data_IF_971562741106
#
_entry.id   IF_971562741106
#
_cell.length_a   1.000
_cell.length_b   1.000
_cell.length_c   1.000
_cell.angle_alpha   90.00
_cell.angle_beta   90.00
_cell.angle_gamma   90.00
#
_symmetry.space_group_name_H-M   'P 1'
#
loop_
_entity.id
_entity.type
_entity.pdbx_description
1 polymer ?
#
# COMPACT_ATOMS: atom_id res chain seq x y z
N UNK A 1 31.33 13.28 2.45
CA UNK A 1 30.51 12.16 3.58
C UNK A 1 31.14 10.89 3.53
N UNK A 2 31.29 10.07 2.56
CA UNK A 2 32.25 8.97 2.60
C UNK A 2 33.46 9.02 2.52
N UNK A 3 34.34 10.10 2.00
CA UNK A 3 35.81 10.44 2.33
C UNK A 3 35.97 10.89 3.51
N UNK A 4 35.21 11.89 4.08
CA UNK A 4 35.21 12.12 5.56
C UNK A 4 35.19 11.01 6.81
N UNK A 5 34.88 10.25 6.24
CA UNK A 5 34.62 9.17 7.09
C UNK A 5 35.98 7.80 7.09
N UNK A 6 35.97 7.82 5.82
CA UNK A 6 37.63 7.31 5.45
C UNK A 6 39.00 7.70 6.44
N UNK A 7 38.89 9.16 6.55
CA UNK A 7 39.60 9.99 6.99
C UNK A 7 40.38 10.78 5.48
N UNK A 8 39.94 10.44 4.31
CA UNK A 8 40.32 11.33 3.19
C UNK A 8 40.17 12.92 2.81
N UNK A 9 40.41 13.79 3.90
CA UNK A 9 39.96 14.70 3.91
C UNK A 9 40.74 15.76 2.94
N UNK A 10 41.69 15.66 2.15
CA UNK A 10 42.65 16.24 1.29
C UNK A 10 42.01 16.80 0.15
N UNK A 11 40.71 15.97 -0.09
CA UNK A 11 39.68 16.14 -0.99
C UNK A 11 38.36 17.03 -0.96
N UNK A 12 38.51 17.32 0.46
CA UNK A 12 37.33 18.32 1.09
C UNK A 12 37.82 19.89 0.95
N UNK A 13 36.73 20.32 0.43
CA UNK A 13 36.79 21.95 0.86
C UNK A 13 36.57 22.38 2.12
N UNK A 14 37.54 23.23 3.00
CA UNK A 14 37.01 23.37 4.68
C UNK A 14 35.65 23.75 5.04
N UNK A 15 35.06 24.11 4.06
CA UNK A 15 33.43 23.89 4.15
C UNK A 15 32.72 22.89 4.06
N UNK A 16 32.81 21.51 2.84
CA UNK A 16 32.21 20.71 3.13
C UNK A 16 32.90 19.27 4.51
N UNK A 17 33.77 19.54 5.33
CA UNK A 17 34.80 19.13 5.89
C UNK A 17 33.88 19.17 7.30
N UNK A 18 33.36 21.09 7.57
CA UNK A 18 32.69 21.55 8.77
C UNK A 18 31.31 21.10 8.61
N UNK A 19 31.06 20.58 7.53
CA UNK A 19 29.53 20.42 7.37
C UNK A 19 29.27 18.88 7.30
N UNK A 20 30.35 18.03 7.20
CA UNK A 20 30.48 16.26 7.65
C UNK A 20 30.90 16.44 8.48
N UNK A 21 31.47 16.93 9.70
CA UNK A 21 31.53 17.02 10.72
C UNK A 21 30.48 16.93 12.12
N UNK A 22 29.57 18.00 11.20
CA UNK A 22 28.44 18.66 12.26
C UNK A 22 27.24 17.23 12.20
N UNK A 23 27.63 16.17 11.50
CA UNK A 23 26.31 15.16 11.16
C UNK A 23 26.97 13.87 10.85
N UNK A 24 28.49 13.92 10.65
CA UNK A 24 29.21 12.49 10.78
C UNK A 24 28.37 11.37 11.76
N UNK A 25 28.56 11.97 13.30
CA UNK A 25 27.39 11.02 14.13
C UNK A 25 26.86 9.97 13.87
N UNK A 26 25.92 10.61 12.71
CA UNK A 26 24.84 9.67 12.56
C UNK A 26 25.09 9.10 10.65
N UNK A 27 26.05 8.60 10.81
CA UNK A 27 26.66 8.07 9.02
C UNK A 27 27.77 7.57 9.73
N UNK A 28 27.81 5.87 8.96
CA UNK A 28 28.34 5.11 9.00
C UNK A 28 28.82 4.10 7.37
N UNK A 29 29.75 3.45 7.60
CA UNK A 29 29.97 3.08 6.39
C UNK A 29 29.84 1.06 6.86
N UNK A 30 29.33 0.73 5.88
CA UNK A 30 29.25 -0.91 6.15
C UNK A 30 30.52 -1.60 5.08
N UNK A 31 30.33 -3.08 5.58
CA UNK A 31 31.79 -3.40 4.89
C UNK A 31 31.72 -3.51 3.56
N UNK A 32 30.64 -2.92 2.92
CA UNK A 32 30.64 -3.42 1.42
C UNK A 32 31.09 -1.51 0.86
N UNK A 33 31.25 -0.82 2.08
CA UNK A 33 31.49 0.49 1.60
C UNK A 33 30.40 1.34 1.01
N UNK A 34 29.08 1.20 1.65
CA UNK A 34 28.11 2.03 1.17
C UNK A 34 27.82 2.74 2.59
N UNK A 35 27.07 3.34 2.37
CA UNK A 35 26.53 4.96 3.20
C UNK A 35 25.48 4.73 4.02
N UNK A 36 25.44 4.32 5.28
CA UNK A 36 24.56 4.38 6.15
C UNK A 36 23.92 5.13 6.83
N UNK A 37 22.86 5.84 7.41
CA UNK A 37 21.92 6.72 8.28
C UNK A 37 21.60 6.27 9.38
N UNK A 38 22.04 6.87 10.35
CA UNK A 38 21.60 6.19 11.69
C UNK A 38 21.33 7.22 13.08
N UNK A 39 19.88 7.65 12.86
CA UNK A 39 19.12 8.70 13.69
C UNK A 39 19.79 9.23 14.78
N UNK A 40 20.33 7.43 15.27
CA UNK A 40 19.35 7.57 16.58
C UNK A 40 20.80 6.12 17.06
N UNK A 41 21.60 6.22 18.44
CA UNK A 41 22.77 5.55 18.72
C UNK A 41 22.11 4.28 19.15
N UNK A 42 22.03 3.06 18.49
CA UNK A 42 21.47 1.95 18.16
C UNK A 42 21.91 1.69 19.95
N UNK A 43 20.75 0.37 20.22
CA UNK A 43 21.20 -0.26 21.92
C UNK A 43 21.58 -1.34 21.12
N UNK A 44 21.34 -2.44 20.45
CA UNK A 44 22.05 -3.69 20.21
C UNK A 44 22.30 -3.70 18.05
N UNK A 45 22.45 -4.32 17.87
CA UNK A 45 23.42 -4.46 16.62
C UNK A 45 21.62 -4.90 15.80
N UNK A 46 20.44 -5.64 16.16
CA UNK A 46 19.54 -5.76 16.07
C UNK A 46 18.41 -4.54 15.84
N UNK A 47 18.29 -3.63 17.00
CA UNK A 47 17.85 -2.23 16.99
C UNK A 47 19.01 -1.47 15.75
N UNK A 48 20.29 -1.28 15.33
CA UNK A 48 20.70 -1.00 14.09
C UNK A 48 20.00 -1.52 13.07
N UNK A 49 19.78 -2.50 13.02
CA UNK A 49 19.89 -2.98 11.53
C UNK A 49 18.16 -2.76 11.02
N UNK A 50 17.72 -2.86 11.99
CA UNK A 50 16.18 -2.27 12.27
C UNK A 50 16.21 -0.29 11.92
N UNK A 51 17.02 0.30 12.11
CA UNK A 51 17.00 1.72 12.25
C UNK A 51 17.90 2.53 10.92
N UNK A 52 19.10 1.99 10.99
CA UNK A 52 19.73 2.19 9.55
C UNK A 52 19.18 2.33 8.18
N UNK A 53 19.21 3.54 7.45
CA UNK A 53 18.68 3.88 5.99
C UNK A 53 19.78 4.14 5.39
N UNK A 54 19.42 3.45 3.95
CA UNK A 54 20.76 3.66 2.81
C UNK A 54 20.50 4.76 2.31
N UNK A 55 21.83 5.41 2.55
CA UNK A 55 22.11 6.64 1.46
C UNK A 55 22.20 6.78 0.11
N UNK A 56 21.14 7.42 0.01
CA UNK A 56 20.75 6.90 -1.42
C UNK A 56 21.88 8.16 -2.17
N UNK A 57 22.59 7.77 -3.36
CA UNK A 57 23.43 9.29 -4.43
C UNK A 57 22.50 9.77 -5.18
N UNK A 58 23.10 11.03 -5.02
CA UNK A 58 21.90 12.18 -6.09
C UNK A 58 21.35 11.62 -7.59
N UNK A 59 22.01 10.92 -7.94
CA UNK A 59 22.11 9.86 -9.19
C UNK A 59 20.84 8.77 -9.28
N UNK A 60 20.89 8.76 -8.26
CA UNK A 60 19.94 7.09 -8.24
C UNK A 60 18.51 8.15 -7.38
N UNK A 61 18.52 9.30 -6.84
CA UNK A 61 17.28 9.68 -6.15
C UNK A 61 15.69 9.51 -7.11
N UNK A 62 16.27 9.69 -8.26
CA UNK A 62 14.86 9.89 -8.98
C UNK A 62 14.34 9.02 -9.21
N UNK A 63 15.16 7.16 -9.51
CA UNK A 63 14.95 5.74 -9.56
C UNK A 63 13.83 5.91 -8.36
N UNK A 64 14.55 6.09 -7.36
CA UNK A 64 13.74 5.72 -6.24
C UNK A 64 12.65 6.95 -6.03
N UNK A 65 12.61 7.84 -5.80
CA UNK A 65 11.31 8.70 -6.30
C UNK A 65 10.30 7.99 -7.05
N UNK A 66 10.88 7.46 -8.49
CA UNK A 66 9.95 7.31 -9.08
C UNK A 66 9.12 5.58 -8.85
N UNK A 67 10.29 4.72 -8.35
CA UNK A 67 9.66 3.77 -7.63
C UNK A 67 8.61 3.71 -6.69
N UNK A 68 9.00 4.62 -6.00
CA UNK A 68 7.46 4.67 -4.73
C UNK A 68 6.59 5.58 -5.25
N UNK A 69 6.49 6.07 -5.93
CA UNK A 69 5.26 7.18 -6.25
C UNK A 69 4.74 6.68 -7.69
N UNK A 70 5.57 6.74 -8.63
CA UNK A 70 4.90 6.46 -10.50
C UNK A 70 4.73 4.57 -10.74
N UNK A 71 5.56 4.27 -9.95
CA UNK A 71 5.69 2.60 -10.48
C UNK A 71 3.80 1.89 -9.48
N UNK A 72 4.02 0.55 -10.63
CA UNK A 72 2.66 -0.04 -10.09
C UNK A 72 2.80 -0.31 -8.37
N UNK A 73 3.88 -0.29 -7.70
CA UNK A 73 3.78 -0.43 -6.51
C UNK A 73 4.11 0.62 -5.67
N UNK A 74 4.39 1.85 -5.87
CA UNK A 74 3.76 3.36 -6.18
C UNK A 74 2.17 3.70 -5.64
N UNK A 75 1.80 3.58 -6.56
CA UNK A 75 0.51 3.45 -6.76
C UNK A 75 0.31 4.94 -6.85
N UNK A 76 0.67 5.75 -7.13
CA UNK A 76 0.69 7.04 -7.04
C UNK A 76 -0.18 8.05 -5.95
N UNK A 77 0.71 7.24 -4.65
CA UNK A 77 0.41 7.60 -3.26
C UNK A 77 0.79 9.06 -3.42
N UNK A 78 -0.21 10.16 -2.29
CA UNK A 78 0.41 11.20 -2.07
C UNK A 78 1.79 11.84 -1.10
N UNK A 79 2.01 12.93 -0.94
CA UNK A 79 3.50 13.38 -0.68
C UNK A 79 3.49 12.11 0.83
N UNK A 80 2.40 12.85 1.49
CA UNK A 80 3.49 11.87 2.96
C UNK A 80 3.09 10.34 3.02
N UNK A 81 1.98 9.90 2.28
CA UNK A 81 2.27 8.52 1.77
C UNK A 81 3.90 8.06 1.65
N UNK A 82 4.19 8.78 -0.19
CA UNK A 82 5.23 8.65 -0.36
C UNK A 82 6.34 8.72 0.06
N UNK A 83 6.49 9.79 1.09
CA UNK A 83 7.56 9.99 2.23
C UNK A 83 8.01 9.05 3.12
N UNK A 84 6.75 8.53 3.66
CA UNK A 84 6.71 8.03 4.83
C UNK A 84 7.84 6.12 4.39
N UNK A 85 7.23 5.60 3.15
CA UNK A 85 7.34 4.55 2.60
C UNK A 85 9.28 5.02 2.21
N UNK A 86 9.39 6.02 1.70
CA UNK A 86 10.74 5.96 0.69
C UNK A 86 11.60 6.21 2.12
N UNK A 87 11.41 7.15 3.72
CA UNK A 87 12.03 6.99 4.62
C UNK A 87 12.20 6.02 5.42
N UNK A 88 11.57 4.77 5.10
CA UNK A 88 11.36 3.66 6.20
C UNK A 88 12.58 2.67 5.40
N UNK A 89 13.59 3.46 4.41
CA UNK A 89 14.46 2.10 3.88
C UNK A 89 14.98 3.05 3.28
N UNK A 90 15.39 4.32 2.89
CA UNK A 90 16.16 4.98 2.52
C UNK A 90 16.54 6.66 3.18
N UNK A 91 17.71 7.17 2.38
CA UNK A 91 17.92 8.55 3.31
C UNK A 91 19.20 9.16 2.49
N UNK A 92 18.59 10.76 2.32
CA UNK A 92 19.33 11.27 1.94
C UNK A 92 19.09 12.73 2.29
N UNK A 93 20.20 13.84 2.54
CA UNK A 93 20.37 15.48 2.39
C UNK A 93 18.54 16.13 1.65
N UNK A 94 17.68 16.24 2.32
CA UNK A 94 16.90 16.92 1.54
C UNK A 94 15.50 16.20 1.11
N UNK A 95 15.55 14.97 1.82
CA UNK A 95 14.30 13.71 1.84
C UNK A 95 12.83 14.14 0.93
N UNK A 96 12.58 15.06 2.34
CA UNK A 96 10.96 15.31 2.06
C UNK A 96 10.71 16.58 1.03
N UNK A 97 12.07 17.19 0.55
CA UNK A 97 11.30 18.45 -0.14
C UNK A 97 11.53 17.62 -1.81
N UNK A 98 12.57 16.54 -1.76
CA UNK A 98 12.90 15.86 -3.25
C UNK A 98 11.47 15.18 -3.27
N UNK A 99 10.58 14.29 -2.49
CA UNK A 99 9.30 13.82 -2.23
C UNK A 99 8.79 15.17 -2.85
N UNK A 100 8.54 16.10 -2.29
CA UNK A 100 7.22 16.86 -1.95
C UNK A 100 7.34 17.83 -3.45
N UNK A 101 8.61 17.89 -4.14
CA UNK A 101 8.84 18.45 -5.31
C UNK A 101 8.05 17.41 -6.53
N UNK A 102 9.02 15.96 -6.79
CA UNK A 102 8.96 15.05 -7.25
C UNK A 102 7.32 14.60 -7.75
N UNK A 103 6.81 14.26 -6.33
CA UNK A 103 4.91 14.22 -6.23
C UNK A 103 4.11 15.59 -7.26
N UNK A 104 4.70 17.17 -6.76
CA UNK A 104 3.55 18.03 -6.64
C UNK A 104 4.04 17.95 -8.55
N UNK A 105 5.27 17.69 -9.16
CA UNK A 105 5.60 17.76 -10.43
C UNK A 105 4.73 16.88 -11.39
N UNK A 106 3.75 15.65 -10.90
CA UNK A 106 3.76 14.55 -11.07
C UNK A 106 2.14 15.21 -12.01
N UNK A 107 2.10 14.77 -13.49
CA UNK A 107 1.31 14.98 -14.33
C UNK A 107 0.30 13.67 -14.53
N UNK A 108 0.60 12.36 -14.09
CA UNK A 108 -0.87 11.89 -14.12
C UNK A 108 -1.55 12.57 -12.71
N UNK A 109 -0.76 12.43 -11.64
CA UNK A 109 -1.31 13.19 -10.27
C UNK A 109 -2.20 14.27 -10.02
N UNK A 110 -2.16 15.20 -11.19
CA UNK A 110 -2.61 16.43 -11.73
C UNK A 110 -3.55 16.32 -12.46
N UNK A 111 -3.63 15.33 -13.45
CA UNK A 111 -4.46 15.53 -14.06
C UNK A 111 -5.67 14.52 -13.36
N UNK A 112 -5.66 13.80 -12.76
CA UNK A 112 -6.08 12.47 -12.14
C UNK A 112 -7.20 13.52 -10.85
N UNK A 113 -6.91 14.44 -10.69
CA UNK A 113 -6.95 15.92 -9.12
C UNK A 113 -8.67 15.42 -9.58
N UNK A 114 -9.51 14.79 -8.74
CA UNK A 114 -11.19 14.73 -8.33
C UNK A 114 -11.21 15.87 -7.55
N UNK A 115 -12.72 16.43 -7.33
CA UNK A 115 -12.82 16.89 -6.13
C UNK A 115 -13.02 15.53 -5.29
N UNK A 116 -12.54 15.53 -3.89
CA UNK A 116 -13.08 15.10 -2.65
C UNK A 116 -14.48 15.34 -2.58
N UNK A 117 -15.74 13.93 -2.36
CA UNK A 117 -16.96 14.76 -1.82
C UNK A 117 -16.51 14.40 -0.40
N UNK A 118 -16.10 15.00 0.44
CA UNK A 118 -15.87 14.48 2.02
C UNK A 118 -17.80 14.85 2.03
N UNK A 119 -18.34 13.43 2.03
CA UNK A 119 -19.28 13.13 3.12
C UNK A 119 -19.16 13.10 4.34
N UNK A 120 -19.73 13.54 5.80
CA UNK A 120 -19.51 14.05 6.96
C UNK A 120 -19.29 12.61 7.87
N UNK A 121 -18.75 12.53 8.54
CA UNK A 121 -19.04 11.33 9.37
C UNK A 121 -20.34 10.39 9.43
N UNK A 122 -20.53 9.29 9.17
CA UNK A 122 -21.54 8.13 9.21
C UNK A 122 -21.72 7.96 10.68
N UNK A 123 -22.84 8.02 11.15
CA UNK A 123 -22.88 8.00 13.00
C UNK A 123 -23.02 6.49 12.43
N UNK A 124 -22.51 5.86 13.78
CA UNK A 124 -23.02 4.78 14.30
C UNK A 124 -22.45 3.41 13.97
N UNK A 125 -21.36 2.76 13.39
CA UNK A 125 -20.42 2.07 13.04
C UNK A 125 -20.17 0.65 14.27
N UNK A 126 -20.53 -0.30 13.83
CA UNK A 126 -20.39 -1.62 14.70
C UNK A 126 -18.81 -1.52 14.07
N UNK A 127 -18.07 -1.14 15.36
CA UNK A 127 -16.80 -1.32 14.92
C UNK A 127 -16.12 -3.10 15.23
N UNK A 128 -14.66 -3.50 14.34
CA UNK A 128 -14.33 -4.32 14.09
C UNK A 128 -13.12 -4.38 15.46
N UNK A 129 -13.23 -5.15 16.15
CA UNK A 129 -12.44 -5.91 17.07
C UNK A 129 -10.80 -6.43 16.98
N UNK A 130 -11.05 -7.32 15.73
CA UNK A 130 -9.94 -7.83 15.17
C UNK A 130 -9.75 -7.95 13.73
N UNK A 131 -8.89 -8.48 13.70
CA UNK A 131 -8.52 -8.45 11.69
C UNK A 131 -9.27 -9.54 11.44
N UNK A 132 -10.20 -8.99 9.82
CA UNK A 132 -11.09 -10.20 9.04
C UNK A 132 -12.52 -10.08 9.64
N UNK A 133 -13.08 -9.78 11.21
CA UNK A 133 -13.82 -9.84 11.52
C UNK A 133 -14.66 -9.68 10.92
N UNK A 134 -14.86 -8.36 10.31
CA UNK A 134 -15.49 -7.40 9.41
C UNK A 134 -15.18 -6.90 8.18
N UNK A 135 -15.84 -7.48 6.95
CA UNK A 135 -15.33 -7.01 5.95
C UNK A 135 -16.63 -5.95 4.97
N UNK A 136 -16.19 -5.18 4.37
CA UNK A 136 -16.73 -4.19 3.56
C UNK A 136 -16.70 -4.63 2.56
N UNK A 137 -17.99 -5.29 1.34
CA UNK A 137 -17.36 -5.59 -0.23
C UNK A 137 -18.02 -4.39 -0.86
N UNK A 138 -17.91 -3.98 -1.62
CA UNK A 138 -17.70 -3.25 -3.15
C UNK A 138 -17.51 -4.11 -4.48
N UNK A 139 -18.36 -3.22 -5.20
CA UNK A 139 -18.17 -3.64 -6.45
C UNK A 139 -18.72 -2.60 -7.42
N UNK A 140 -17.52 -2.67 -8.44
CA UNK A 140 -17.80 -1.70 -9.34
C UNK A 140 -18.25 -2.28 -10.87
N UNK A 141 -19.61 -2.30 -11.09
CA UNK A 141 -20.08 -2.86 -12.62
C UNK A 141 -19.65 -2.34 -13.64
N UNK A 142 -19.71 -2.47 -14.83
CA UNK A 142 -19.61 -2.11 -16.53
C UNK A 142 -18.63 -1.59 -16.44
N UNK A 143 -17.46 -2.30 -16.18
CA UNK A 143 -16.06 -1.82 -16.60
C UNK A 143 -16.28 -1.87 -18.06
N UNK A 144 -15.36 -1.11 -19.08
CA UNK A 144 -15.02 -1.75 -20.48
C UNK A 144 -14.35 -2.94 -20.44
N UNK A 145 -14.74 -3.91 -21.19
CA UNK A 145 -14.30 -5.59 -21.50
C UNK A 145 -13.00 -5.51 -21.49
N UNK A 146 -12.17 -6.03 -20.48
CA UNK A 146 -10.85 -6.08 -20.79
C UNK A 146 -10.53 -7.08 -21.54
N UNK A 147 -9.19 -6.96 -21.96
CA UNK A 147 -8.05 -8.12 -22.68
C UNK A 147 -8.51 -9.59 -22.02
N UNK A 148 -8.27 -9.70 -20.96
CA UNK A 148 -8.98 -11.23 -20.16
C UNK A 148 -10.22 -10.98 -20.45
N UNK A 149 -11.20 -9.97 -20.70
CA UNK A 149 -12.96 -10.80 -20.86
C UNK A 149 -13.70 -10.01 -19.39
N UNK A 150 -12.66 -8.86 -18.53
CA UNK A 150 -13.51 -8.85 -17.62
C UNK A 150 -14.27 -7.74 -17.21
N UNK A 151 -15.68 -7.75 -16.84
CA UNK A 151 -16.24 -6.18 -16.84
C UNK A 151 -16.58 -5.80 -15.38
N UNK A 152 -16.10 -6.47 -14.13
CA UNK A 152 -16.43 -6.07 -13.36
C UNK A 152 -15.16 -6.29 -12.09
N UNK A 153 -14.98 -5.13 -11.25
CA UNK A 153 -14.06 -5.49 -10.37
C UNK A 153 -14.93 -5.68 -9.12
N UNK A 154 -14.51 -6.20 -7.83
CA UNK A 154 -14.63 -6.52 -6.71
C UNK A 154 -13.77 -6.46 -5.68
N UNK A 155 -14.18 -5.46 -5.25
CA UNK A 155 -13.47 -5.21 -3.78
C UNK A 155 -13.93 -5.45 -2.64
N UNK A 156 -12.48 -5.82 -1.86
CA UNK A 156 -13.01 -6.40 -0.63
C UNK A 156 -12.54 -5.21 1.01
N UNK A 157 -12.50 -4.59 1.90
CA UNK A 157 -12.20 -3.73 2.70
C UNK A 157 -12.32 -4.65 4.12
N UNK A 158 -10.82 -5.33 4.65
CA UNK A 158 -10.80 -5.40 6.25
C UNK A 158 -11.50 -4.19 6.95
N UNK A 159 -12.30 -4.01 7.80
CA UNK A 159 -12.58 -3.16 8.62
C UNK A 159 -11.91 -2.59 9.54
N UNK A 160 -11.38 -3.54 10.11
CA UNK A 160 -10.18 -3.48 11.23
C UNK A 160 -8.99 -2.80 11.01
N UNK A 161 -8.26 -3.61 10.19
CA UNK A 161 -6.98 -3.43 9.39
C UNK A 161 -6.88 -2.15 8.26
N UNK A 162 -8.13 -2.08 8.01
CA UNK A 162 -8.38 -1.66 6.20
C UNK A 162 -7.60 -2.16 5.02
N UNK A 163 -7.11 -3.62 5.13
CA UNK A 163 -6.77 -4.04 4.08
C UNK A 163 -7.68 -4.36 3.24
N UNK A 164 -7.08 -3.92 2.15
CA UNK A 164 -7.93 -4.42 0.84
C UNK A 164 -7.14 -5.18 -0.57
N UNK A 165 -8.31 -5.74 -0.67
CA UNK A 165 -8.14 -6.57 -1.64
C UNK A 165 -9.17 -6.44 -2.59
N UNK A 166 -8.51 -6.81 -4.02
CA UNK A 166 -9.37 -6.59 -5.41
C UNK A 166 -9.53 -7.36 -6.32
N UNK A 167 -10.76 -7.91 -6.98
CA UNK A 167 -10.43 -8.85 -8.11
C UNK A 167 -11.33 -8.60 -9.21
N UNK A 168 -10.85 -8.81 -10.47
CA UNK A 168 -11.12 -8.48 -11.69
C UNK A 168 -12.06 -9.87 -11.80
N UNK A 169 -13.13 -9.81 -12.32
CA UNK A 169 -14.16 -10.70 -12.64
C UNK A 169 -15.41 -10.65 -14.19
N UNK A 170 -15.66 -11.29 -14.88
CA UNK A 170 -16.40 -11.59 -16.13
C UNK A 170 -17.61 -11.81 -15.88
N UNK A 171 -17.77 -11.79 -14.55
CA UNK A 171 -19.58 -11.94 -13.82
C UNK A 171 -19.75 -11.08 -12.79
N UNK A 172 -21.27 -10.90 -12.70
CA UNK A 172 -21.35 -10.61 -11.49
C UNK A 172 -22.36 -11.21 -11.42
N UNK A 173 -22.63 -12.23 -11.23
CA UNK A 173 -23.35 -13.79 -10.70
C UNK A 173 -22.93 -13.80 -9.25
N UNK A 174 -23.89 -14.13 -8.34
CA UNK A 174 -24.31 -14.64 -6.87
C UNK A 174 -22.55 -15.44 -6.60
N UNK A 175 -22.61 -16.36 -7.38
CA UNK A 175 -21.93 -17.68 -7.76
C UNK A 175 -20.35 -17.04 -8.22
N UNK A 176 -20.00 -16.37 -8.95
CA UNK A 176 -19.16 -16.17 -9.38
C UNK A 176 -17.81 -15.43 -8.13
N UNK A 177 -19.33 -14.44 -7.61
CA UNK A 177 -18.75 -13.55 -6.36
C UNK A 177 -18.38 -14.25 -5.20
N UNK A 178 -19.04 -15.19 -5.03
CA UNK A 178 -18.89 -16.45 -4.02
C UNK A 178 -17.45 -17.28 -4.15
N UNK A 179 -17.23 -17.45 -5.36
CA UNK A 179 -15.75 -18.64 -5.60
C UNK A 179 -15.00 -17.03 -5.71
N UNK A 180 -14.54 -16.01 -6.16
CA UNK A 180 -13.97 -14.67 -6.18
C UNK A 180 -13.59 -14.55 -4.35
N UNK A 181 -14.70 -14.36 -3.59
CA UNK A 181 -14.50 -14.55 -2.25
C UNK A 181 -13.93 -15.53 -1.24
N UNK A 182 -14.50 -16.82 -1.69
CA UNK A 182 -13.86 -18.13 -1.28
C UNK A 182 -12.23 -17.79 -1.64
N UNK A 183 -11.94 -17.34 -2.98
CA UNK A 183 -10.21 -17.54 -3.45
C UNK A 183 -9.34 -16.54 -2.57
N UNK A 184 -10.30 -15.18 -2.64
CA UNK A 184 -9.14 -14.42 -2.06
C UNK A 184 -9.08 -13.65 -0.83
N UNK A 185 -10.88 -13.82 -0.10
CA UNK A 185 -10.73 -13.55 1.65
C UNK A 185 -10.28 -14.91 2.22
N UNK A 186 -11.62 -15.58 2.03
CA UNK A 186 -11.66 -16.86 3.17
C UNK A 186 -10.39 -17.57 2.87
N UNK A 187 -9.90 -18.41 2.12
CA UNK A 187 -8.64 -19.19 1.71
C UNK A 187 -7.06 -18.14 2.58
N UNK A 188 -7.38 -16.91 2.85
CA UNK A 188 -6.73 -15.96 2.93
C UNK A 188 -5.98 -15.57 4.14
N UNK A 189 -7.64 -15.74 4.95
CA UNK A 189 -7.56 -14.94 6.39
C UNK A 189 -8.33 -15.55 6.78
N UNK A 190 -9.35 -16.81 6.36
CA UNK A 190 -10.66 -17.47 7.23
C UNK A 190 -11.89 -16.43 6.57
N UNK A 191 -12.83 -16.97 7.73
CA UNK A 191 -14.52 -16.44 7.99
C UNK A 191 -14.46 -15.50 8.28
N UNK A 192 -15.09 -14.44 7.83
CA UNK A 192 -15.83 -13.51 8.68
C UNK A 192 -17.00 -13.26 9.33
N UNK A 193 -17.21 -12.71 10.41
CA UNK A 193 -18.55 -12.64 10.92
C UNK A 193 -19.65 -11.92 10.81
N UNK A 194 -18.90 -10.99 9.71
CA UNK A 194 -19.99 -9.68 9.33
C UNK A 194 -19.45 -9.56 7.72
N UNK A 195 -20.11 -9.46 6.62
CA UNK A 195 -20.32 -9.00 5.49
C UNK A 195 -20.87 -8.19 5.28
N UNK A 196 -20.50 -7.15 4.87
CA UNK A 196 -21.42 -5.38 4.82
C UNK A 196 -21.48 -5.08 2.89
N UNK A 197 -22.61 -5.19 3.01
CA UNK A 197 -22.53 -4.72 1.04
C UNK A 197 -24.04 -3.54 1.03
N UNK A 198 -23.58 -3.43 -0.11
CA UNK A 198 -24.97 -2.18 -0.72
C UNK A 198 -25.58 -2.95 -1.75
N UNK A 199 -25.74 -3.80 -1.97
CA UNK A 199 -26.61 -5.18 -2.65
C UNK A 199 -27.76 -5.39 -1.96
N UNK A 200 -29.06 -5.66 -2.64
CA UNK A 200 -30.03 -6.45 -2.76
C UNK A 200 -30.03 -7.41 -1.82
N UNK A 201 -31.26 -7.31 -0.55
CA UNK A 201 -30.88 -8.72 -0.25
C UNK A 201 -31.14 -9.82 -0.44
N UNK A 202 -31.67 -10.40 -1.69
CA UNK A 202 -31.90 -11.55 -2.51
C UNK A 202 -30.61 -11.88 -3.44
N UNK A 203 -29.39 -11.03 -3.85
CA UNK A 203 -28.38 -11.23 -4.05
C UNK A 203 -27.55 -12.02 -3.21
N UNK A 204 -27.58 -11.33 -2.38
CA UNK A 204 -26.70 -11.98 -0.68
C UNK A 204 -27.05 -12.84 -0.47
N UNK A 205 -28.75 -13.45 -0.62
CA UNK A 205 -28.95 -14.77 -0.31
C UNK A 205 -28.41 -15.78 -1.10
N UNK A 206 -28.54 -15.73 -2.48
CA UNK A 206 -27.78 -16.42 -3.31
C UNK A 206 -26.41 -16.83 -3.12
N UNK A 207 -25.68 -15.63 -3.18
CA UNK A 207 -24.29 -15.55 -2.95
C UNK A 207 -23.81 -16.22 -1.43
N UNK A 208 -24.72 -16.63 -0.15
CA UNK A 208 -23.92 -17.14 1.04
C UNK A 208 -24.90 -18.65 0.54
N UNK A 209 -25.99 -18.93 -0.02
CA UNK A 209 -26.11 -19.99 -0.82
C UNK A 209 -24.77 -21.12 -1.23
N UNK A 210 -24.39 -20.14 -2.28
CA UNK A 210 -23.40 -20.64 -3.51
C UNK A 210 -22.33 -20.52 -2.62
N UNK A 211 -21.65 -19.28 -1.63
CA UNK A 211 -20.61 -19.79 -0.87
C UNK A 211 -20.52 -21.08 0.08
N UNK A 212 -22.26 -21.24 0.90
CA UNK A 212 -21.69 -22.12 2.06
C UNK A 212 -21.65 -23.74 1.24
N UNK A 213 -22.27 -23.58 -0.24
CA UNK A 213 -22.21 -24.98 -0.68
C UNK A 213 -20.76 -24.85 -1.32
N UNK A 214 -19.80 -24.32 -1.72
CA UNK A 214 -18.58 -23.86 -2.28
C UNK A 214 -17.72 -24.93 -0.63
N UNK A 215 -17.90 -24.01 0.12
CA UNK A 215 -17.74 -24.46 1.75
C UNK A 215 -17.51 -25.76 2.61
N UNK A 216 -18.89 -26.38 1.66
CA UNK A 216 -19.54 -27.19 2.53
C UNK A 216 -20.08 -27.28 4.04
N UNK A 217 -20.12 -25.95 4.19
CA UNK A 217 -20.78 -25.49 5.69
C UNK A 217 -21.49 -24.85 5.65
N UNK A 218 -22.75 -24.66 6.74
CA UNK A 218 -23.26 -23.45 6.35
C UNK A 218 -22.76 -22.32 7.55
N UNK A 219 -22.71 -21.07 6.19
CA UNK A 219 -21.41 -19.70 6.87
C UNK A 219 -22.82 -19.08 7.84
N UNK A 220 -22.42 -18.38 8.77
CA UNK A 220 -23.44 -17.82 9.59
C UNK A 220 -23.14 -16.28 10.05
N UNK A 221 -22.62 -15.77 8.71
CA UNK A 221 -21.94 -14.49 8.37
C UNK A 221 -23.53 -14.21 8.74
N UNK A 222 -23.34 -12.87 9.43
CA UNK A 222 -24.81 -12.10 9.65
C UNK A 222 -24.52 -11.08 8.70
N UNK A 223 -25.58 -10.60 7.95
CA UNK A 223 -25.64 -9.73 6.91
C UNK A 223 -26.18 -8.21 7.55
N UNK A 224 -25.25 -6.98 7.70
CA UNK A 224 -25.63 -5.96 7.83
C UNK A 224 -25.50 -4.99 6.79
N UNK A 225 -27.19 -5.23 6.01
CA UNK A 225 -27.39 -4.27 5.07
C UNK A 225 -27.39 -3.19 5.50
N UNK A 226 -26.41 -2.12 5.10
CA UNK A 226 -26.11 -0.40 5.77
C UNK A 226 -25.20 0.46 4.56
N UNK A 227 -26.36 0.69 3.42
CA UNK A 227 -26.18 2.22 2.37
C UNK A 227 -25.41 2.72 3.73
N UNK A 228 -25.66 3.29 4.44
CA UNK A 228 -25.37 5.21 4.94
C UNK A 228 -24.09 4.76 5.58
N UNK A 229 -23.42 3.25 5.70
CA UNK A 229 -22.28 3.38 6.89
C UNK A 229 -20.70 3.20 6.09
N UNK A 230 -20.81 3.35 5.35
CA UNK A 230 -19.60 2.79 4.54
C UNK A 230 -18.55 3.50 4.30
N UNK A 231 -18.20 4.85 4.78
CA UNK A 231 -17.48 6.05 4.73
C UNK A 231 -15.79 5.78 4.60
N UNK A 232 -15.05 4.42 5.24
CA UNK A 232 -13.97 3.97 5.21
C UNK A 232 -13.47 3.29 3.90
N UNK A 233 -14.56 2.25 3.92
CA UNK A 233 -14.93 1.24 2.58
C UNK A 233 -14.76 2.17 1.31
N UNK A 234 -15.69 3.09 1.46
CA UNK A 234 -15.89 3.70 -0.24
C UNK A 234 -14.60 4.94 -0.49
N UNK A 235 -13.96 5.34 0.83
CA UNK A 235 -12.64 6.17 0.62
C UNK A 235 -11.72 5.16 -0.13
N UNK A 236 -11.73 3.83 0.42
CA UNK A 236 -10.70 3.21 -0.02
C UNK A 236 -10.86 2.74 -1.53
N UNK A 237 -12.25 2.52 -2.01
CA UNK A 237 -12.69 2.23 -3.10
C UNK A 237 -12.47 3.54 -3.91
N UNK A 238 -12.82 4.74 -3.61
CA UNK A 238 -12.43 5.86 -4.34
C UNK A 238 -10.91 5.87 -4.71
N UNK A 239 -9.96 5.89 -3.77
CA UNK A 239 -8.58 5.56 -3.76
C UNK A 239 -8.22 4.70 -4.65
N UNK A 240 -8.95 3.49 -4.61
CA UNK A 240 -8.23 2.56 -5.91
C UNK A 240 -8.74 2.95 -7.17
N UNK A 241 -10.15 3.30 -7.08
CA UNK A 241 -10.50 3.67 -8.84
C UNK A 241 -9.48 4.97 -9.07
N UNK A 242 -9.22 5.87 -7.92
CA UNK A 242 -8.56 7.62 -8.88
C UNK A 242 -6.52 6.10 -9.00
N UNK A 243 -6.25 5.97 -8.28
CA UNK A 243 -5.25 5.51 -8.69
C UNK A 243 -5.26 4.13 -10.27
N UNK A 244 -6.06 3.45 -10.23
CA UNK A 244 -6.49 2.58 -11.36
C UNK A 244 -6.56 3.76 -13.24
N UNK A 245 -6.82 4.80 -12.99
CA UNK A 245 -6.87 5.70 -13.79
C UNK A 245 -5.77 6.05 -14.55
N UNK A 246 -4.62 6.35 -13.30
CA UNK A 246 -3.51 6.78 -13.95
C UNK A 246 -2.71 5.47 -13.98
N UNK A 247 -2.76 4.47 -14.23
CA UNK A 247 -2.45 3.13 -14.90
C UNK A 247 -2.69 2.71 -16.24
N UNK A 248 -4.26 3.07 -16.31
CA UNK A 248 -4.80 2.79 -17.36
C UNK A 248 -4.05 3.57 -18.60
N UNK A 249 -3.94 2.46 -19.83
CA UNK A 249 -2.86 3.46 -20.88
C UNK A 249 -3.55 3.36 -21.93
N UNK A 250 -4.56 2.22 -22.27
CA UNK A 250 -4.87 2.03 -23.19
C UNK A 250 -6.31 3.14 -23.48
N UNK A 251 -6.75 3.74 -24.91
CA UNK A 251 -7.37 4.54 -24.66
C UNK A 251 -9.09 3.88 -24.73
N UNK A 252 -8.76 2.57 -25.15
CA UNK A 252 -10.54 1.70 -24.68
C UNK A 252 -10.61 1.15 -23.23
N UNK A 253 -9.52 1.83 -22.65
CA UNK A 253 -9.50 0.95 -21.25
C UNK A 253 -9.34 -0.89 -20.63
N UNK A 254 -8.85 -0.99 -21.74
CA UNK A 254 -8.99 -2.46 -22.03
C UNK A 254 -7.93 -3.26 -20.90
N UNK A 255 -7.00 -2.69 -20.06
CA UNK A 255 -6.18 -2.92 -19.42
C UNK A 255 -5.92 -3.03 -18.30
N UNK A 256 -7.09 -2.29 -17.98
CA UNK A 256 -7.26 -2.07 -16.07
C UNK A 256 -7.32 -3.58 -15.68
N UNK A 257 -7.69 -4.57 -15.86
CA UNK A 257 -7.98 -5.28 -14.82
C UNK A 257 -6.31 -6.26 -14.43
N UNK A 258 -5.50 -5.55 -15.74
CA UNK A 258 -4.01 -5.96 -15.14
C UNK A 258 -3.53 -4.80 -13.75
N UNK A 259 -3.85 -3.83 -13.66
CA UNK A 259 -3.44 -3.05 -13.06
C UNK A 259 -4.41 -2.89 -11.24
N UNK A 260 -5.47 -3.25 -11.27
CA UNK A 260 -6.42 -2.89 -10.13
C UNK A 260 -6.36 -3.76 -9.06
N UNK A 261 -5.72 -5.50 -9.34
CA UNK A 261 -5.48 -6.24 -8.44
C UNK A 261 -4.08 -5.70 -7.62
N UNK A 262 -3.21 -5.52 -8.71
CA UNK A 262 -1.74 -5.08 -8.24
C UNK A 262 -1.40 -3.98 -7.45
N UNK A 263 -2.85 -2.96 -7.93
CA UNK A 263 -2.25 -1.39 -6.99
C UNK A 263 -2.95 -1.71 -5.56
N UNK A 264 -3.43 -3.02 -5.15
CA UNK A 264 -3.98 -3.15 -3.88
C UNK A 264 -2.41 -3.59 -2.90
N UNK A 265 -1.02 -3.72 -3.42
CA UNK A 265 -0.25 -3.93 -2.61
C UNK A 265 0.54 -2.22 -2.34
N UNK A 266 0.22 -1.52 -3.51
CA UNK A 266 0.64 -0.25 -3.04
C UNK A 266 -0.61 0.72 -1.93
N UNK A 267 -1.86 -0.11 -1.75
CA UNK A 267 -2.76 0.85 -0.80
C UNK A 267 -2.37 -0.29 0.57
N UNK A 268 -2.09 -0.74 0.73
CA UNK A 268 -2.22 -2.09 1.52
C UNK A 268 -0.41 -1.84 2.22
N UNK A 269 0.34 -1.15 1.45
CA UNK A 269 1.96 -0.99 2.25
C UNK A 269 1.88 0.89 2.43
N UNK A 270 0.95 1.33 2.36
CA UNK A 270 0.85 3.13 2.71
C UNK A 270 0.19 3.38 4.04
N UNK A 271 0.50 3.85 4.63
CA UNK A 271 0.90 4.21 5.98
C UNK A 271 -0.98 4.96 6.06
N UNK A 272 -1.65 4.26 7.21
CA UNK A 272 -2.80 5.10 7.33
C UNK A 272 -3.09 5.12 8.85
N UNK A 273 -3.24 6.86 8.17
CA UNK A 273 -2.91 8.01 9.99
C UNK A 273 -4.51 7.74 10.58
N UNK A 274 -5.43 7.50 10.07
CA UNK A 274 -6.47 6.69 11.56
C UNK A 274 -5.81 5.77 12.51
N UNK A 275 -5.18 4.32 11.59
CA UNK A 275 -4.89 3.34 12.29
C UNK A 275 -3.57 3.05 12.93
N UNK A 276 -2.40 4.50 12.62
CA UNK A 276 -1.32 4.29 13.03
C UNK A 276 0.16 3.71 12.32
N UNK A 277 -0.66 2.84 11.26
CA UNK A 277 0.42 1.59 10.77
C UNK A 277 -0.41 1.40 9.67
N UNK A 278 0.48 0.51 8.42
CA UNK A 278 0.26 0.51 7.27
C UNK A 278 -0.82 -0.75 7.62
N UNK A 279 -1.95 -1.31 6.63
CA UNK A 279 -2.82 -2.05 6.28
C UNK A 279 -2.35 -3.67 6.62
N UNK A 280 -0.96 -3.75 5.41
CA UNK A 280 -0.61 -4.93 5.60
C UNK A 280 0.33 -5.65 6.77
N UNK A 281 0.86 -4.69 7.86
CA UNK A 281 1.41 -5.09 8.92
C UNK A 281 0.27 -5.22 9.73
N UNK A 282 -0.77 -4.45 9.94
CA UNK A 282 -2.48 -4.76 10.86
C UNK A 282 -2.67 -5.96 10.63
N UNK A 283 -2.81 -6.64 9.42
CA UNK A 283 -3.30 -7.83 8.98
C UNK A 283 -2.21 -9.35 9.26
N UNK A 284 -1.17 -8.88 8.75
CA UNK A 284 -0.18 -9.69 8.64
C UNK A 284 1.02 -10.09 10.13
N UNK A 285 1.04 -8.67 10.51
CA UNK A 285 2.10 -8.47 11.65
C UNK A 285 3.74 -8.33 11.13
N UNK A 286 3.66 -8.14 10.20
CA UNK A 286 5.35 -7.75 9.21
C UNK A 286 4.69 -6.88 8.49
N UNK A 287 6.41 -6.11 7.65
CA UNK A 287 5.91 -5.22 6.56
C UNK A 287 6.17 -5.95 5.22
N UNK A 288 6.24 -5.74 4.53
CA UNK A 288 6.29 -6.67 2.73
C UNK A 288 7.76 -5.63 2.43
N UNK A 289 8.60 -6.38 1.91
CA UNK A 289 9.47 -5.72 1.18
C UNK A 289 9.23 -5.29 -0.39
N UNK A 290 9.85 -3.95 -0.51
CA UNK A 290 9.34 -3.47 -2.15
C UNK A 290 10.23 -4.55 -3.38
N UNK A 291 9.87 -4.43 -4.43
CA UNK A 291 11.20 -5.52 -5.32
C UNK A 291 12.48 -4.67 -5.69
N UNK A 292 12.59 -3.36 -5.05
CA UNK A 292 13.69 -2.23 -4.82
C UNK A 292 14.76 -2.71 -3.54
N UNK A 293 13.62 -3.06 -2.36
CA UNK A 293 14.21 -3.54 -1.31
C UNK A 293 15.22 -4.61 -1.30
N UNK A 294 14.11 -5.67 -2.02
CA UNK A 294 14.46 -7.15 -2.24
C UNK A 294 15.80 -6.78 -3.32
N UNK A 295 15.82 -6.13 -4.23
CA UNK A 295 16.92 -6.13 -5.15
C UNK A 295 18.34 -5.28 -4.73
N UNK A 296 18.02 -5.08 -3.58
CA UNK A 296 19.34 -4.18 -2.98
C UNK A 296 19.91 -4.89 -1.59
N UNK A 297 20.62 -5.86 -1.84
CA UNK A 297 21.05 -6.92 -0.35
C UNK A 297 21.48 -6.22 0.10
N UNK A 298 21.19 -5.30 1.46
CA UNK A 298 21.80 -4.82 2.38
C UNK A 298 21.53 -6.55 3.39
N UNK A 299 22.42 -7.32 3.57
CA UNK A 299 22.39 -8.64 4.17
C UNK A 299 22.01 -8.15 5.78
N UNK A 300 20.86 -7.97 6.18
CA UNK A 300 20.83 -8.39 7.15
C UNK A 300 21.29 -9.85 7.90
N UNK A 301 22.21 -9.14 8.84
CA UNK A 301 23.13 -10.87 9.37
C UNK A 301 22.30 -11.51 10.35
N UNK A 302 21.53 -12.80 9.50
CA UNK A 302 21.15 -13.56 10.08
C UNK A 302 21.46 -14.30 11.41
N UNK A 303 21.04 -13.82 13.19
CA UNK A 303 21.67 -14.25 14.02
C UNK A 303 21.84 -15.74 13.61
N UNK A 304 23.09 -15.93 13.76
CA UNK A 304 23.74 -17.73 13.56
C UNK A 304 23.75 -18.31 15.53
#
# INVERSE_FOLDING_TARGET
MKSYLRGEVTDLSSSDAKSCAKTACDYELDESGLLLYCPTKPQSDEDRDSLARLVIPETLQQDVLHHYHASLEGGHQGIGRTYQRVKAHFHWRGLFRSVQRFVGECVDCETGKGRPLIQGESPGNVQATYPFQMIAMDHIPSLPKSYKGNTELLIWVDLFTGYVIAKASASRTAQTIAENYEECVFRRFGASEVIRHDREPGFMSDFFRAFSRIVGQKQRATMAYRPQANGTAERMVQTLTRSLKMYVSDVNQRDWDEYAERLTFALNTAQDRVRGDTPFYLAHGWDPRSTLEAALTVRQHAPT
#
